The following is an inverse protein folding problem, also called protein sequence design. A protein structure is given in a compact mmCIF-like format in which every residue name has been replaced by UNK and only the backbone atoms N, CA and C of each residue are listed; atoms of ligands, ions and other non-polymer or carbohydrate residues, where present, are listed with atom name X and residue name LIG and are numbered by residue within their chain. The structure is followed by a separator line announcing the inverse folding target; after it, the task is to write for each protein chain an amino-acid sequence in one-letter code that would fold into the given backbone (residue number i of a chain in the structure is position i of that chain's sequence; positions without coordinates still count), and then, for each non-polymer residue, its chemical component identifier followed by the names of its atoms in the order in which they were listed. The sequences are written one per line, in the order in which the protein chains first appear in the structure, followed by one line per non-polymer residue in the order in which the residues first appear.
data_IF_427524819503
#
_entry.id   IF_427524819503
#
_cell.length_a   1.000
_cell.length_b   1.000
_cell.length_c   1.000
_cell.angle_alpha   90.00
_cell.angle_beta   90.00
_cell.angle_gamma   90.00
#
_symmetry.space_group_name_H-M   'P 1'
#
loop_
_entity.id
_entity.type
_entity.pdbx_description
1 polymer ?
#
# COMPACT_ATOMS: atom_id res chain seq x y z
N UNK A 1 -15.83 -0.13 10.25
CA UNK A 1 -15.23 -0.39 9.09
C UNK A 1 -15.16 0.96 8.14
N UNK A 2 -13.72 1.17 7.86
CA UNK A 2 -13.20 2.61 7.05
C UNK A 2 -12.51 2.37 5.80
N UNK A 3 -13.08 2.91 4.62
CA UNK A 3 -12.31 3.25 3.52
C UNK A 3 -11.87 4.47 3.61
N UNK A 4 -9.97 4.27 3.27
CA UNK A 4 -9.18 5.46 2.59
C UNK A 4 -8.34 5.06 1.61
N UNK A 5 -8.10 6.32 1.35
CA UNK A 5 -7.39 6.57 -0.21
C UNK A 5 -5.68 7.39 0.11
N UNK A 6 -5.12 6.30 -0.57
CA UNK A 6 -3.12 6.97 -0.04
C UNK A 6 -3.05 6.85 -1.73
N UNK A 7 -2.00 7.70 -2.31
CA UNK A 7 -1.33 7.68 -3.34
C UNK A 7 -0.07 7.07 -3.08
N UNK A 8 0.33 6.34 -4.02
CA UNK A 8 1.92 5.49 -4.43
C UNK A 8 2.10 5.86 -5.82
N UNK A 9 3.25 6.56 -5.63
CA UNK A 9 4.33 6.79 -6.77
C UNK A 9 4.37 5.24 -7.59
N UNK A 10 4.64 5.46 -8.97
CA UNK A 10 4.48 4.35 -9.84
C UNK A 10 6.31 3.91 -10.04
N UNK A 11 6.46 3.05 -10.31
CA UNK A 11 7.70 2.76 -11.51
C UNK A 11 6.83 2.53 -12.92
N UNK A 12 8.56 2.78 -13.90
CA UNK A 12 7.82 2.61 -15.42
C UNK A 12 8.88 1.86 -15.39
N UNK A 13 8.30 1.02 -16.43
CA UNK A 13 8.89 -0.37 -16.91
C UNK A 13 9.37 0.00 -18.29
N UNK A 14 10.24 -0.30 -19.35
CA UNK A 14 10.80 -0.12 -20.79
C UNK A 14 10.89 -1.90 -21.00
N UNK A 15 10.33 -2.10 -22.13
CA UNK A 15 9.45 -3.41 -22.21
C UNK A 15 9.73 -3.05 -23.91
N UNK A 16 10.79 -4.21 -24.45
CA UNK A 16 11.08 -4.41 -26.13
C UNK A 16 9.91 -5.69 -26.40
N UNK A 17 9.08 -4.92 -27.61
CA UNK A 17 7.95 -5.57 -28.04
C UNK A 17 8.14 -5.74 -29.66
N UNK A 18 8.89 -7.33 -29.93
CA UNK A 18 9.66 -7.75 -31.52
C UNK A 18 9.71 -9.22 -31.19
N UNK A 19 8.79 -10.12 -30.34
CA UNK A 19 9.10 -11.48 -30.29
C UNK A 19 8.60 -11.42 -28.73
N UNK A 20 9.30 -12.17 -27.71
CA UNK A 20 9.22 -12.41 -26.35
C UNK A 20 9.13 -10.73 -26.07
N UNK A 21 8.35 -10.44 -24.83
CA UNK A 21 8.26 -9.33 -24.12
C UNK A 21 9.69 -9.40 -23.30
N UNK A 22 10.60 -8.34 -23.65
CA UNK A 22 12.12 -8.48 -22.66
C UNK A 22 12.09 -7.16 -22.47
N UNK A 23 12.08 -7.23 -20.20
CA UNK A 23 12.35 -5.87 -20.14
C UNK A 23 13.65 -5.72 -20.06
N UNK A 24 13.99 -3.99 -20.93
CA UNK A 24 14.86 -3.19 -20.34
C UNK A 24 15.28 -3.17 -19.04
N UNK A 25 14.86 -2.27 -18.07
CA UNK A 25 14.71 -1.57 -17.36
C UNK A 25 13.63 -1.04 -16.49
N UNK A 26 13.72 -0.88 -15.27
CA UNK A 26 12.37 -0.33 -14.32
C UNK A 26 13.38 1.04 -13.48
N UNK A 27 12.23 1.96 -13.83
CA UNK A 27 13.22 3.66 -13.68
C UNK A 27 11.83 3.76 -11.99
N UNK A 28 12.13 4.23 -10.89
CA UNK A 28 11.09 4.89 -9.89
C UNK A 28 10.99 6.38 -10.50
N UNK A 29 10.21 6.43 -10.00
CA UNK A 29 8.98 8.01 -10.57
C UNK A 29 9.41 9.31 -9.41
N UNK A 30 9.95 8.36 -7.94
CA UNK A 30 10.45 8.74 -6.75
C UNK A 30 10.98 8.44 -6.07
N UNK A 31 12.33 8.59 -5.87
CA UNK A 31 12.74 7.93 -4.86
C UNK A 31 12.77 7.79 -3.64
N UNK A 32 12.34 7.21 -3.19
CA UNK A 32 11.80 6.88 -1.39
C UNK A 32 13.09 6.56 -0.52
N UNK A 33 12.95 7.41 0.28
CA UNK A 33 14.06 6.75 1.74
C UNK A 33 13.49 5.36 2.21
N UNK A 34 14.59 4.47 2.56
CA UNK A 34 14.18 3.45 3.18
C UNK A 34 14.06 3.85 4.75
N UNK A 35 12.91 2.38 5.43
CA UNK A 35 12.99 3.21 6.71
C UNK A 35 12.68 1.37 7.12
N UNK A 36 12.70 0.70 8.78
CA UNK A 36 12.13 -0.47 9.04
C UNK A 36 11.05 0.05 9.85
N UNK A 37 10.08 -1.09 9.21
CA UNK A 37 8.74 -0.93 9.60
C UNK A 37 8.79 -2.39 10.79
N UNK A 38 8.77 -1.82 12.06
CA UNK A 38 8.75 -3.03 13.15
C UNK A 38 9.23 -2.30 14.51
N UNK A 39 9.66 -3.37 15.22
CA UNK A 39 10.88 -3.37 16.18
C UNK A 39 12.42 -3.60 15.91
N UNK A 40 13.19 -3.61 16.78
CA UNK A 40 14.53 -3.73 16.29
C UNK A 40 14.87 -5.30 15.89
N UNK A 41 14.18 -6.23 16.52
CA UNK A 41 14.31 -7.05 16.46
C UNK A 41 13.62 -8.00 15.10
N UNK A 42 12.47 -7.67 15.70
CA UNK A 42 11.70 -7.90 13.97
C UNK A 42 11.29 -6.99 13.58
N UNK A 43 11.13 -6.78 12.03
CA UNK A 43 10.70 -5.84 11.25
C UNK A 43 11.00 -6.46 9.63
N UNK A 44 10.66 -5.31 8.87
CA UNK A 44 10.65 -5.13 7.43
C UNK A 44 11.61 -4.10 6.72
N UNK A 45 12.34 -4.13 5.87
CA UNK A 45 12.90 -2.94 5.32
C UNK A 45 11.49 -2.44 4.23
N UNK A 46 11.39 -0.95 4.44
CA UNK A 46 10.25 -0.78 3.65
C UNK A 46 10.42 0.30 2.89
N UNK A 47 9.95 1.07 2.23
CA UNK A 47 9.58 2.48 1.81
C UNK A 47 9.30 3.76 2.92
N UNK A 48 9.64 4.95 2.91
CA UNK A 48 8.91 5.38 3.65
C UNK A 48 8.39 6.76 2.36
N UNK A 49 6.87 6.83 2.90
CA UNK A 49 5.93 7.80 2.07
C UNK A 49 5.33 8.52 3.60
N UNK A 50 4.70 10.16 3.29
CA UNK A 50 4.49 10.90 4.03
C UNK A 50 2.88 10.58 2.61
N UNK A 51 1.95 10.76 3.53
CA UNK A 51 0.62 10.50 2.63
C UNK A 51 -0.50 11.03 3.88
N UNK A 52 -1.78 11.22 2.75
CA UNK A 52 -2.98 11.66 3.43
C UNK A 52 -3.75 10.50 3.03
N UNK A 53 -4.21 10.25 4.35
CA UNK A 53 -5.45 9.25 3.98
C UNK A 53 -6.83 9.88 3.54
N UNK A 54 -6.92 9.57 2.94
CA UNK A 54 -8.19 10.80 1.85
C UNK A 54 -9.80 9.86 2.50
N UNK A 55 -10.75 10.78 2.93
CA UNK A 55 -11.51 9.77 2.78
C UNK A 55 -12.81 9.65 1.40
N UNK A 56 -12.48 10.57 0.07
CA UNK A 56 -12.64 10.64 -0.96
C UNK A 56 -12.02 10.73 -1.88
N UNK A 57 -11.93 10.33 -3.23
CA UNK A 57 -11.23 10.74 -4.31
C UNK A 57 -12.00 11.90 -5.12
N UNK A 58 -11.22 12.93 -5.63
CA UNK A 58 -11.36 13.81 -7.01
C UNK A 58 -10.69 13.76 -7.77
N UNK A 59 -11.10 14.34 -8.76
CA UNK A 59 -10.03 14.64 -10.46
C UNK A 59 -8.43 14.96 -9.74
N UNK A 60 -8.54 16.04 -9.10
CA UNK A 60 -7.50 16.84 -8.57
C UNK A 60 -6.43 15.68 -8.06
N UNK A 61 -6.79 14.95 -7.21
CA UNK A 61 -5.98 13.34 -6.78
C UNK A 61 -4.80 12.79 -7.31
N UNK A 62 -5.54 12.57 -9.37
CA UNK A 62 -4.43 12.46 -9.77
C UNK A 62 -3.54 12.71 -10.37
N UNK A 63 -2.61 12.05 -10.86
CA UNK A 63 -1.37 12.14 -11.12
C UNK A 63 -0.10 11.18 -12.37
N UNK A 64 -0.41 11.64 -12.99
CA UNK A 64 0.73 10.61 -14.01
C UNK A 64 1.29 9.57 -13.61
N UNK A 65 2.48 9.67 -12.08
CA UNK A 65 3.10 9.34 -11.64
C UNK A 65 2.65 8.50 -10.32
N UNK A 66 1.76 8.64 -10.32
CA UNK A 66 0.77 8.35 -8.62
C UNK A 66 -0.39 7.70 -9.21
N UNK A 67 -0.28 6.45 -8.83
CA UNK A 67 -1.86 5.43 -8.40
C UNK A 67 -2.32 5.34 -7.30
N UNK A 68 -3.69 5.43 -7.00
CA UNK A 68 -4.59 5.96 -6.13
C UNK A 68 -5.03 4.39 -5.75
N UNK A 69 -4.47 4.30 -4.56
CA UNK A 69 -4.97 2.70 -3.58
C UNK A 69 -5.65 2.84 -2.79
N UNK A 70 -6.86 2.08 -3.32
CA UNK A 70 -8.19 2.10 -2.04
C UNK A 70 -7.75 1.22 -0.98
N UNK A 71 -8.12 1.30 0.57
CA UNK A 71 -7.94 0.76 0.96
C UNK A 71 -8.79 0.65 2.39
N UNK A 72 -9.88 -0.60 2.73
CA UNK A 72 -10.81 -1.01 3.27
C UNK A 72 -10.69 -1.42 4.63
N UNK A 73 -9.86 -0.30 6.04
CA UNK A 73 -9.76 -1.08 7.10
C UNK A 73 -11.15 -1.60 8.05
N UNK A 74 -10.51 -2.79 8.73
CA UNK A 74 -11.78 -3.11 9.53
C UNK A 74 -10.81 -3.18 11.00
N UNK A 75 -11.04 -2.82 12.11
CA UNK A 75 -11.03 -3.19 13.21
C UNK A 75 -11.82 -3.76 13.81
N UNK A 76 -10.94 -5.44 14.02
CA UNK A 76 -12.32 -5.94 15.08
C UNK A 76 -10.93 -6.48 16.09
N UNK A 77 -10.49 -5.91 16.77
CA UNK A 77 -9.78 -5.91 18.31
C UNK A 77 -11.10 -5.18 19.37
N UNK A 78 -11.02 -4.93 20.03
CA UNK A 78 -11.75 -4.27 21.76
C UNK A 78 -11.23 -3.30 21.61
N UNK A 79 -10.01 -2.71 21.26
CA UNK A 79 -10.04 -1.15 21.71
C UNK A 79 -10.00 -0.63 20.08
N UNK A 80 -9.21 1.16 20.34
CA UNK A 80 -9.29 1.81 19.18
C UNK A 80 -8.08 1.38 18.46
N UNK A 81 -8.03 1.60 17.20
CA UNK A 81 -6.54 1.49 16.74
C UNK A 81 -6.48 2.99 15.80
N UNK A 82 -5.59 3.82 16.19
CA UNK A 82 -5.24 4.95 16.18
C UNK A 82 -3.95 4.78 14.77
N UNK A 83 -3.63 4.87 14.37
CA UNK A 83 -3.37 4.84 12.53
C UNK A 83 -2.02 6.00 12.41
N UNK A 84 -1.14 5.88 12.40
CA UNK A 84 -0.42 6.56 12.47
C UNK A 84 0.53 6.56 11.14
N UNK A 85 0.84 5.15 10.93
CA UNK A 85 1.95 4.46 9.99
C UNK A 85 1.50 3.12 9.25
N UNK A 86 1.06 3.31 8.06
CA UNK A 86 0.53 1.67 7.54
C UNK A 86 1.48 0.57 6.29
N UNK A 87 1.54 -0.23 6.36
CA UNK A 87 2.64 -0.95 6.20
C UNK A 87 2.13 -1.46 4.90
N UNK A 88 1.67 -0.69 3.62
CA UNK A 88 1.28 -1.78 2.17
C UNK A 88 1.90 -2.04 1.71
N UNK A 89 1.25 -3.15 0.88
CA UNK A 89 1.90 -3.72 0.07
C UNK A 89 2.03 -3.72 -1.63
N UNK A 90 2.53 -3.02 -1.64
CA UNK A 90 2.16 -2.60 -3.43
C UNK A 90 2.80 -3.40 -4.21
N UNK A 91 3.72 -4.60 -3.95
CA UNK A 91 4.23 -5.31 -4.59
C UNK A 91 2.94 -6.60 -5.28
N UNK A 92 2.08 -6.94 -4.53
CA UNK A 92 0.95 -7.48 -4.88
C UNK A 92 -0.33 -7.14 -4.90
N UNK A 93 -0.82 -5.56 -5.76
CA UNK A 93 -1.24 -4.99 -6.46
C UNK A 93 -0.95 -4.54 -7.90
N UNK A 94 -2.54 -5.11 -8.18
CA UNK A 94 -2.41 -4.72 -9.67
C UNK A 94 -2.89 -3.41 -9.77
N UNK A 95 -2.20 -2.68 -11.33
CA UNK A 95 -2.35 -1.37 -11.60
C UNK A 95 -3.71 -0.95 -12.76
N UNK A 96 -4.50 -0.22 -12.40
CA UNK A 96 -5.67 -0.40 -13.30
C UNK A 96 -5.71 1.33 -13.78
N UNK A 97 -6.58 1.44 -15.27
CA UNK A 97 -6.24 2.95 -15.56
C UNK A 97 -7.63 2.89 -16.34
N UNK A 98 -8.16 4.13 -16.14
CA UNK A 98 -9.77 4.73 -16.55
C UNK A 98 -9.22 6.14 -16.89
N UNK A 99 -9.19 6.29 -18.45
CA UNK A 99 -8.70 7.81 -18.75
C UNK A 99 -7.02 7.53 -18.44
N UNK A 100 -6.69 9.13 -17.88
CA UNK A 100 -5.95 9.40 -17.42
C UNK A 100 -5.65 9.06 -15.91
N UNK A 101 -6.48 8.06 -14.98
CA UNK A 101 -6.57 8.18 -13.55
C UNK A 101 -5.85 6.40 -13.30
N UNK A 102 -4.87 6.73 -12.52
CA UNK A 102 -4.28 5.19 -12.37
C UNK A 102 -4.46 5.10 -11.25
N UNK A 103 -4.73 3.48 -10.72
CA UNK A 103 -5.86 2.84 -10.09
C UNK A 103 -5.05 2.11 -8.89
N UNK A 104 -4.98 1.40 -8.03
CA UNK A 104 -4.75 -0.01 -7.64
C UNK A 104 -5.88 -0.68 -6.88
N UNK A 105 -5.92 -1.76 -7.02
CA UNK A 105 -7.09 -3.29 -6.61
C UNK A 105 -7.11 -2.87 -5.10
N UNK A 106 -8.17 -2.98 -4.50
CA UNK A 106 -8.78 -2.30 -3.02
C UNK A 106 -7.91 -3.54 -2.27
N UNK A 107 -7.55 -2.57 -1.52
CA UNK A 107 -6.57 -3.31 0.21
C UNK A 107 -7.41 -3.72 0.89
N UNK A 108 -8.00 -4.91 1.77
CA UNK A 108 -8.51 -4.80 3.03
C UNK A 108 -7.46 -5.68 4.19
N UNK A 109 -7.94 -4.92 4.92
CA UNK A 109 -6.75 -4.67 6.31
C UNK A 109 -8.35 -5.55 6.93
N UNK A 110 -7.74 -6.27 7.42
CA UNK A 110 -8.84 -6.79 8.94
C UNK A 110 -7.74 -6.86 10.40
N UNK A 111 -7.68 -5.99 10.86
CA UNK A 111 -6.87 -5.64 12.11
C UNK A 111 -7.35 -6.48 13.51
N UNK A 112 -6.88 -7.32 14.46
CA UNK A 112 -7.28 -8.26 15.48
C UNK A 112 -6.52 -7.54 16.73
N UNK A 113 -5.88 -6.81 16.62
CA UNK A 113 -4.85 -6.47 17.69
C UNK A 113 -3.07 -6.85 17.32
N UNK A 114 -2.14 -6.41 17.98
CA UNK A 114 -0.85 -5.57 18.24
C UNK A 114 -0.37 -7.50 17.42
N UNK A 115 -0.96 -8.00 18.80
CA UNK A 115 -0.16 -9.66 18.46
C UNK A 115 -0.95 -10.75 17.91
N UNK A 116 -1.93 -10.53 16.99
CA UNK A 116 -2.75 -10.95 16.03
C UNK A 116 -2.36 -10.40 14.88
N UNK A 117 -1.90 -9.85 14.45
CA UNK A 117 -1.01 -9.18 13.12
C UNK A 117 -2.39 -8.59 12.59
N UNK A 118 -2.61 -8.44 11.03
CA UNK A 118 -3.22 -7.88 10.43
C UNK A 118 -3.93 -8.76 9.04
N UNK A 119 -4.75 -9.40 8.93
CA UNK A 119 -5.11 -9.93 7.74
C UNK A 119 -4.93 -8.98 6.29
N UNK A 120 -4.29 -9.09 5.33
CA UNK A 120 -4.27 -8.32 4.53
C UNK A 120 -4.73 -9.26 3.20
N UNK A 121 -6.14 -8.31 2.05
CA UNK A 121 -6.00 -9.48 1.44
C UNK A 121 -6.59 -8.20 0.02
N UNK A 122 -5.95 -8.20 -1.02
CA UNK A 122 -6.38 -7.63 -2.55
C UNK A 122 -6.97 -8.16 -3.06
N UNK A 123 -7.68 -6.69 -4.13
CA UNK A 123 -9.23 -7.36 -4.66
C UNK A 123 -9.07 -8.25 -5.61
N UNK A 124 -7.89 -8.06 -6.52
CA UNK A 124 -7.59 -8.10 -7.97
C UNK A 124 -8.54 -8.39 -8.96
N UNK A 125 -8.98 -6.77 -8.45
CA UNK A 125 -9.98 -6.31 -9.65
C UNK A 125 -10.15 -4.44 -9.95
N UNK A 126 -10.78 -4.00 -10.91
CA UNK A 126 -10.85 -2.76 -10.32
C UNK A 126 -11.70 -2.39 -9.52
N UNK A 127 -11.21 -1.50 -8.86
CA UNK A 127 -11.83 -0.93 -7.62
C UNK A 127 -13.18 -0.23 -7.91
N UNK A 128 -14.11 -0.32 -6.79
CA UNK A 128 -15.73 0.36 -7.14
C UNK A 128 -15.31 1.84 -7.84
N UNK A 129 -14.73 2.62 -7.20
CA UNK A 129 -14.83 3.67 -7.84
C UNK A 129 -14.45 3.70 -9.09
N UNK A 130 -13.78 3.40 -9.86
CA UNK A 130 -13.13 2.99 -11.50
C UNK A 130 -13.88 1.29 -11.76
N UNK A 131 -15.02 1.22 -12.24
CA UNK A 131 -15.83 -0.40 -12.33
C UNK A 131 -15.28 -0.85 -13.86
N UNK A 132 -15.07 0.47 -14.80
CA UNK A 132 -14.61 0.34 -16.11
C UNK A 132 -13.52 0.44 -16.63
N UNK A 133 -12.70 0.62 -15.22
CA UNK A 133 -10.85 0.53 -15.52
C UNK A 133 -10.58 -0.58 -15.77
N UNK A 134 -9.54 -0.45 -17.11
CA UNK A 134 -9.02 -1.74 -17.44
C UNK A 134 -7.48 -2.37 -16.96
N UNK A 135 -7.23 -3.22 -16.80
CA UNK A 135 -6.01 -3.80 -16.21
C UNK A 135 -5.22 -3.29 -17.18
N UNK A 136 -3.93 -2.70 -16.26
CA UNK A 136 -2.64 -1.99 -17.04
C UNK A 136 -1.18 -3.29 -16.88
N UNK A 137 -1.32 -3.74 -15.78
CA UNK A 137 -0.62 -4.41 -15.14
C UNK A 137 -0.78 -5.31 -14.28
N UNK A 138 -0.55 -6.43 -14.09
CA UNK A 138 -0.76 -7.52 -12.82
C UNK A 138 0.03 -7.11 -11.84
N UNK A 139 0.06 -7.84 -10.62
CA UNK A 139 1.11 -7.55 -9.17
C UNK A 139 2.23 -8.08 -9.58
N UNK A 140 3.24 -7.57 -9.45
CA UNK A 140 4.54 -7.83 -9.20
C UNK A 140 4.66 -9.28 -8.61
N UNK A 141 4.23 -9.51 -7.42
CA UNK A 141 4.17 -11.02 -6.96
C UNK A 141 3.06 -11.28 -6.26
N UNK A 142 2.43 -12.31 -7.27
CA UNK A 142 1.05 -12.89 -6.93
C UNK A 142 1.18 -13.57 -5.96
N UNK A 143 -0.18 -13.44 -5.20
CA UNK A 143 -0.44 -13.81 -3.87
C UNK A 143 -1.55 -14.70 -4.27
N UNK A 144 -1.19 -15.93 -4.00
CA UNK A 144 -2.38 -16.93 -4.00
C UNK A 144 -3.51 -16.78 -3.11
N UNK A 145 -3.92 -16.75 -1.99
CA UNK A 145 -4.76 -15.55 -1.09
C UNK A 145 -4.29 -15.11 -0.06
N UNK A 146 -4.82 -14.01 0.55
CA UNK A 146 -4.28 -13.06 1.05
C UNK A 146 -3.72 -13.64 2.38
N UNK A 147 -2.53 -12.84 2.59
CA UNK A 147 -1.65 -13.42 3.90
C UNK A 147 -1.68 -12.51 5.49
N UNK A 148 -0.89 -12.71 6.36
CA UNK A 148 -0.56 -12.36 7.70
C UNK A 148 0.48 -11.58 7.53
N UNK A 149 0.30 -10.25 7.76
CA UNK A 149 1.58 -9.26 8.67
C UNK A 149 1.08 -8.02 9.16
N UNK A 150 2.55 -7.58 9.85
CA UNK A 150 2.03 -6.36 10.98
C UNK A 150 1.88 -5.05 9.61
N UNK A 151 0.84 -4.45 9.96
CA UNK A 151 0.38 -3.66 8.90
C UNK A 151 0.52 -1.89 9.79
N UNK A 152 0.20 -2.40 10.79
CA UNK A 152 0.44 -0.95 11.60
C UNK A 152 1.10 -1.48 12.60
N UNK A 153 2.21 0.30 12.64
CA UNK A 153 3.35 0.42 13.80
C UNK A 153 2.61 1.89 14.72
N UNK A 154 2.24 1.33 15.95
CA UNK A 154 2.23 2.37 17.22
C UNK A 154 3.60 2.99 17.62
N UNK A 155 4.16 3.96 17.47
CA UNK A 155 4.99 4.42 19.11
C UNK A 155 4.74 3.90 20.07
N UNK A 156 5.06 2.94 20.32
CA UNK A 156 4.96 2.36 21.97
C UNK A 156 5.85 3.66 22.74
N UNK A 157 5.26 4.70 23.88
CA UNK A 157 6.06 5.35 24.04
C UNK A 157 7.34 4.45 24.42
N UNK A 158 8.60 5.27 24.22
CA UNK A 158 9.97 4.81 25.28
C UNK A 158 9.71 5.15 26.40
N UNK A 159 8.68 4.54 27.42
CA UNK A 159 8.87 4.70 28.44
C UNK A 159 10.06 3.68 28.95
N UNK A 160 11.53 4.34 29.45
CA UNK A 160 12.32 3.90 29.90
C UNK A 160 13.77 4.16 29.23
N UNK A 161 13.93 5.33 28.61
CA UNK A 161 14.88 6.72 28.95
C UNK A 161 14.88 7.42 30.25
N UNK A 162 15.07 6.98 31.21
CA UNK A 162 15.49 8.30 32.03
C UNK A 162 16.57 8.71 32.32
N UNK A 163 16.33 10.01 32.56
CA UNK A 163 16.83 11.38 32.51
C UNK A 163 18.03 11.06 33.46
N UNK A 164 19.59 10.98 32.58
CA UNK A 164 20.60 11.09 33.28
C UNK A 164 21.65 12.19 32.32
N UNK A 165 21.94 13.49 32.74
CA UNK A 165 22.63 13.97 32.49
C UNK A 165 21.83 15.59 32.83
#
# INVERSE_FOLDING_TARGET
RVRIYVRVPLWVRVELHGGATMRLTEIPSVILSDTWFGDFMEGELCYFQPTTARREVRPEHFDDHLAVCPILLSNRSQDPLAVEKLALRVAHLSIFRRGRELWADETRVRYRGDEAGSEIRSAHSPPSEAPDATLLTPPRTPADRGFRARTFSRLKGLSGLGILG
#
